data_IF_587813334393
#
_entry.id   IF_587813334393
#
_cell.length_a   1.000
_cell.length_b   1.000
_cell.length_c   1.000
_cell.angle_alpha   90.00
_cell.angle_beta   90.00
_cell.angle_gamma   90.00
#
_symmetry.space_group_name_H-M   'P 1'
#
loop_
_entity.id
_entity.type
_entity.pdbx_description
1 polymer ?
#
# COMPACT_ATOMS: atom_id res chain seq x y z
N UNK A 1 19.67 -5.65 17.75
CA UNK A 1 18.64 -7.07 18.11
C UNK A 1 18.99 -8.00 17.14
N UNK A 2 18.71 -9.56 17.33
CA UNK A 2 18.73 -10.50 15.96
C UNK A 2 16.96 -10.47 16.16
N UNK A 3 16.25 -11.25 15.13
CA UNK A 3 14.92 -11.26 15.24
C UNK A 3 14.08 -11.95 16.02
N UNK A 4 14.78 -13.00 16.23
CA UNK A 4 14.22 -13.90 17.27
C UNK A 4 14.34 -13.45 18.63
N UNK A 5 14.96 -12.50 18.93
CA UNK A 5 14.87 -11.85 20.16
C UNK A 5 13.40 -10.77 19.97
N UNK A 6 13.49 -9.88 18.95
CA UNK A 6 12.74 -9.06 18.60
C UNK A 6 11.20 -9.66 19.23
N UNK A 7 10.94 -10.87 18.48
CA UNK A 7 9.55 -11.23 19.01
C UNK A 7 9.35 -11.68 20.55
N UNK A 8 10.37 -12.18 20.81
CA UNK A 8 10.26 -12.12 22.56
C UNK A 8 10.42 -10.92 22.92
N UNK A 9 11.07 -9.70 23.10
CA UNK A 9 11.13 -9.01 23.48
C UNK A 9 9.22 -7.74 23.48
N UNK A 10 8.82 -8.17 22.20
CA UNK A 10 7.46 -7.77 22.02
C UNK A 10 6.61 -8.40 22.84
N UNK A 11 6.07 -9.86 23.18
CA UNK A 11 5.46 -10.56 23.46
C UNK A 11 5.67 -9.77 25.26
N UNK A 12 7.29 -9.83 26.38
CA UNK A 12 7.22 -9.06 27.31
C UNK A 12 6.69 -8.05 27.02
N UNK A 13 6.68 -6.89 26.45
CA UNK A 13 6.12 -5.81 26.57
C UNK A 13 4.36 -6.21 26.51
N UNK A 14 3.78 -6.48 25.85
CA UNK A 14 2.52 -6.90 25.57
C UNK A 14 1.89 -7.25 26.80
N UNK A 15 2.53 -8.42 27.29
CA UNK A 15 2.11 -8.88 28.90
C UNK A 15 2.60 -8.17 29.98
N UNK A 16 3.37 -6.91 29.80
CA UNK A 16 3.65 -6.76 31.04
C UNK A 16 2.77 -5.54 31.29
N UNK A 17 2.16 -4.92 29.42
CA UNK A 17 0.86 -3.70 29.20
C UNK A 17 -0.58 -4.49 29.96
N UNK A 18 0.09 -5.40 30.12
CA UNK A 18 -1.46 -6.02 30.37
C UNK A 18 -2.73 -6.72 29.20
N UNK A 19 -1.91 -7.09 28.30
CA UNK A 19 -2.28 -7.53 27.33
C UNK A 19 -3.42 -6.20 25.96
N UNK A 20 -2.99 -4.97 26.47
CA UNK A 20 -3.58 -4.00 25.71
C UNK A 20 -3.63 -3.42 24.41
N UNK A 21 -5.04 -3.06 23.79
CA UNK A 21 -4.56 -3.40 22.22
C UNK A 21 -3.23 -2.34 22.12
N UNK A 22 -2.51 -3.09 20.76
CA UNK A 22 -0.81 -2.49 19.91
C UNK A 22 -1.45 -1.19 18.87
N UNK A 23 -0.70 -0.27 19.18
CA UNK A 23 -1.15 0.96 17.94
C UNK A 23 0.02 1.28 17.44
N UNK A 24 1.08 0.99 18.33
CA UNK A 24 2.28 1.22 17.65
C UNK A 24 3.92 0.27 17.94
N UNK A 25 4.61 0.11 16.92
CA UNK A 25 5.66 -0.66 17.58
C UNK A 25 6.95 0.08 17.09
N UNK A 26 8.31 0.31 18.24
CA UNK A 26 8.71 0.96 17.48
C UNK A 26 10.74 -0.01 18.07
N UNK A 27 11.14 -0.12 17.08
CA UNK A 27 12.89 -0.93 16.60
C UNK A 27 14.17 0.25 16.40
N UNK A 28 14.55 0.03 17.26
CA UNK A 28 16.15 0.61 17.31
C UNK A 28 17.14 -0.29 17.49
N UNK A 29 18.53 0.29 17.42
CA UNK A 29 19.70 -0.75 17.57
C UNK A 29 19.60 -1.18 19.05
N UNK A 30 19.29 -0.03 19.72
CA UNK A 30 18.98 -1.13 21.52
C UNK A 30 18.09 -1.05 22.17
N UNK A 31 17.07 -0.20 21.88
CA UNK A 31 15.46 -0.01 22.67
C UNK A 31 14.23 -0.79 21.55
N UNK A 32 13.51 -1.20 22.17
CA UNK A 32 12.01 -1.59 21.45
C UNK A 32 11.13 -1.46 22.26
N UNK A 33 9.64 -0.56 21.56
CA UNK A 33 8.89 0.37 22.45
C UNK A 33 7.70 -0.18 21.73
N UNK A 34 6.34 -0.20 22.15
CA UNK A 34 5.09 -0.46 21.90
C UNK A 34 4.07 0.42 22.98
N UNK A 35 3.16 0.85 22.05
CA UNK A 35 1.90 1.85 22.61
C UNK A 35 1.31 0.70 22.62
N UNK A 36 0.15 1.12 23.28
CA UNK A 36 -1.00 0.33 23.52
C UNK A 36 -1.69 1.25 24.15
N UNK A 37 -3.23 0.90 23.87
CA UNK A 37 -4.49 1.88 24.10
C UNK A 37 -4.86 0.98 25.89
N UNK A 38 -4.60 2.03 27.26
CA UNK A 38 -5.81 1.26 28.46
C UNK A 38 -6.29 2.88 28.50
N UNK A 39 -7.34 1.92 28.96
CA UNK A 39 -8.62 3.25 29.46
C UNK A 39 -8.85 3.95 28.96
N UNK A 40 -8.82 3.89 27.15
CA UNK A 40 -9.15 5.21 26.12
C UNK A 40 -7.54 6.49 26.00
N UNK A 41 -6.69 5.83 26.53
CA UNK A 41 -5.40 7.14 26.70
C UNK A 41 -4.53 6.40 26.48
N UNK A 42 -3.25 6.65 25.60
CA UNK A 42 -2.23 5.68 24.77
C UNK A 42 -0.93 5.52 25.84
N UNK A 43 -0.56 4.60 26.11
CA UNK A 43 0.73 4.60 26.99
C UNK A 43 1.76 3.61 26.20
N UNK A 44 2.98 4.54 26.93
CA UNK A 44 4.33 3.88 26.16
C UNK A 44 4.99 2.54 27.26
N UNK A 45 5.52 1.39 26.96
CA UNK A 45 5.88 0.46 27.45
C UNK A 45 7.51 0.26 26.55
N UNK A 46 8.55 0.29 26.71
CA UNK A 46 10.09 0.18 26.09
C UNK A 46 10.87 -0.61 27.09
N UNK A 47 11.39 -1.44 26.59
CA UNK A 47 12.24 -2.07 26.75
C UNK A 47 13.85 -1.75 26.04
N UNK A 48 14.97 -1.69 27.15
CA UNK A 48 15.97 -1.54 26.59
C UNK A 48 17.11 -2.04 27.60
N UNK A 49 18.12 -2.24 27.25
CA UNK A 49 19.14 -3.32 27.92
C UNK A 49 18.42 -4.41 29.16
N UNK A 50 17.79 -5.62 28.48
CA UNK A 50 16.87 -6.30 29.59
C UNK A 50 15.88 -5.45 30.50
N UNK A 51 15.54 -4.20 30.64
CA UNK A 51 14.73 -3.59 31.77
C UNK A 51 13.34 -3.04 30.75
N UNK A 52 12.40 -3.43 31.72
CA UNK A 52 11.22 -2.83 30.89
C UNK A 52 10.66 -1.41 31.81
N UNK A 53 10.02 -0.43 31.28
CA UNK A 53 9.55 0.73 31.71
C UNK A 53 8.75 0.74 30.92
N UNK A 54 7.69 2.05 31.51
CA UNK A 54 6.48 2.64 31.13
C UNK A 54 6.03 4.08 31.43
N UNK A 55 5.65 4.84 30.81
CA UNK A 55 5.20 6.00 30.60
C UNK A 55 3.82 6.34 29.97
N UNK A 56 2.83 6.52 31.25
CA UNK A 56 1.26 7.50 30.58
C UNK A 56 1.90 8.29 29.79
N UNK A 57 2.56 9.44 30.04
CA UNK A 57 2.57 10.78 29.44
C UNK A 57 3.49 10.70 28.43
N UNK A 58 3.92 9.77 27.42
CA UNK A 58 5.19 10.35 26.42
C UNK A 58 4.69 9.80 25.25
N UNK A 59 3.45 9.08 24.97
CA UNK A 59 2.56 8.80 23.62
C UNK A 59 2.34 10.34 22.76
N UNK A 60 2.64 10.90 21.63
CA UNK A 60 2.04 12.02 21.18
C UNK A 60 1.21 11.49 19.96
N UNK A 61 0.80 10.07 20.25
CA UNK A 61 0.37 9.87 19.00
C UNK A 61 -1.35 9.34 19.61
N UNK A 62 -1.93 10.91 18.62
CA UNK A 62 -3.04 11.14 18.47
C UNK A 62 -4.48 10.21 18.53
N UNK A 63 -4.60 9.05 17.81
CA UNK A 63 -5.25 8.29 17.64
C UNK A 63 -4.36 6.99 16.56
N UNK A 64 -4.20 5.91 16.90
CA UNK A 64 -4.08 4.86 15.63
C UNK A 64 -4.74 3.55 15.52
N UNK A 65 -5.08 2.65 14.57
CA UNK A 65 -5.98 1.37 14.91
C UNK A 65 -5.32 0.56 15.42
N UNK A 66 -5.35 -0.27 16.60
CA UNK A 66 -4.95 -1.23 16.90
C UNK A 66 -4.74 -2.47 15.76
N UNK A 67 -3.91 -2.54 16.06
CA UNK A 67 -3.17 -4.33 15.27
C UNK A 67 -2.66 -5.25 16.36
N UNK A 68 -2.32 -6.81 15.48
CA UNK A 68 -1.76 -7.81 16.66
C UNK A 68 -0.39 -7.15 15.73
N UNK A 69 0.64 -7.47 16.72
CA UNK A 69 2.31 -7.72 16.28
C UNK A 69 2.17 -9.02 14.99
N UNK A 70 1.62 -9.89 15.39
CA UNK A 70 2.12 -11.44 14.99
C UNK A 70 1.81 -11.37 13.51
N UNK A 71 1.00 -10.41 12.90
CA UNK A 71 0.67 -10.26 11.48
C UNK A 71 2.07 -9.59 10.63
N UNK A 72 2.88 -8.84 11.69
CA UNK A 72 3.76 -8.52 10.85
C UNK A 72 5.17 -9.19 11.27
N UNK A 73 5.83 -9.76 9.56
CA UNK A 73 7.39 -10.22 9.89
C UNK A 73 8.34 -9.94 10.91
N UNK A 74 8.28 -9.49 12.25
CA UNK A 74 9.51 -8.48 13.08
C UNK A 74 10.50 -9.64 13.53
N UNK A 75 11.07 -11.26 13.13
CA UNK A 75 11.14 -11.38 12.91
C UNK A 75 12.63 -11.70 11.55
N UNK A 76 12.20 -10.80 10.48
CA UNK A 76 13.02 -10.39 9.90
C UNK A 76 13.32 -9.10 9.80
N UNK A 77 13.58 -8.13 11.07
CA UNK A 77 13.89 -7.02 11.07
C UNK A 77 15.25 -6.83 11.06
N UNK A 78 16.32 -7.96 11.24
CA UNK A 78 17.57 -7.78 10.71
C UNK A 78 17.43 -7.49 9.16
N UNK A 79 17.14 -8.32 8.68
CA UNK A 79 16.73 -7.98 6.73
C UNK A 79 16.43 -7.20 6.54
N UNK A 80 14.98 -6.56 7.13
CA UNK A 80 14.50 -5.36 6.85
C UNK A 80 15.14 -3.96 6.89
N UNK A 81 16.08 -3.72 7.93
CA UNK A 81 17.27 -3.00 8.27
C UNK A 81 18.14 -2.87 7.21
N UNK A 82 18.69 -4.18 6.85
CA UNK A 82 19.47 -4.17 5.80
C UNK A 82 18.81 -3.71 4.15
N UNK A 83 18.12 -4.16 4.37
CA UNK A 83 17.25 -3.49 3.08
C UNK A 83 17.03 -1.87 2.75
N UNK A 84 16.42 -1.49 4.27
CA UNK A 84 16.46 -0.31 4.61
C UNK A 84 17.34 0.72 4.41
N UNK A 85 18.98 0.11 4.50
CA UNK A 85 19.85 0.79 4.51
C UNK A 85 20.40 0.83 3.40
N UNK A 86 20.38 0.04 2.36
CA UNK A 86 20.61 -0.25 1.09
C UNK A 86 19.93 0.86 0.15
N UNK A 87 18.91 0.60 0.64
CA UNK A 87 17.69 1.93 -0.36
C UNK A 87 18.12 3.26 -0.03
N UNK A 88 18.07 3.24 1.64
CA UNK A 88 18.24 4.76 1.98
C UNK A 88 19.35 5.63 2.10
N UNK A 89 20.96 4.80 1.50
CA UNK A 89 22.12 5.40 1.47
C UNK A 89 22.66 5.20 3.23
N UNK A 90 22.13 4.91 4.20
CA UNK A 90 22.37 5.08 5.25
C UNK A 90 21.94 4.07 6.13
N UNK A 91 23.46 3.30 6.96
CA UNK A 91 23.20 2.35 8.36
C UNK A 91 22.59 3.18 9.54
N UNK A 92 22.93 4.62 9.56
CA UNK A 92 23.07 5.48 10.55
C UNK A 92 21.65 5.69 11.58
N UNK A 93 21.10 5.35 13.05
CA UNK A 93 20.08 5.51 13.64
C UNK A 93 19.25 5.22 12.92
N UNK A 94 19.15 4.12 12.37
CA UNK A 94 17.69 3.09 11.69
C UNK A 94 16.48 3.52 12.61
N UNK A 95 16.17 3.82 12.74
CA UNK A 95 14.27 3.30 13.31
C UNK A 95 13.46 2.66 12.67
N UNK A 96 12.87 0.97 12.71
CA UNK A 96 11.88 0.78 12.34
C UNK A 96 10.29 1.23 13.20
N UNK A 97 9.70 1.77 12.78
CA UNK A 97 8.30 1.95 13.62
C UNK A 97 7.23 0.68 12.56
N UNK A 98 6.20 0.29 12.95
CA UNK A 98 5.12 -0.45 13.11
C UNK A 98 3.60 0.87 13.19
N UNK A 99 2.96 1.16 12.34
CA UNK A 99 1.81 1.92 12.70
C UNK A 99 0.81 2.40 11.55
N UNK A 100 -0.20 2.46 12.04
CA UNK A 100 -1.14 2.90 10.92
C UNK A 100 -0.75 4.04 9.57
N UNK A 101 -0.85 3.71 8.92
CA UNK A 101 -0.52 4.56 7.78
C UNK A 101 -1.59 5.62 7.01
N UNK A 102 -2.88 4.22 6.93
CA UNK A 102 -3.77 5.47 6.03
C UNK A 102 -4.95 4.53 6.44
N UNK A 103 -6.24 5.12 6.98
CA UNK A 103 -7.62 4.67 6.71
C UNK A 103 -7.68 3.10 7.61
N UNK A 104 -7.25 2.42 8.37
CA UNK A 104 -6.53 1.36 9.17
C UNK A 104 -5.91 0.17 8.46
N UNK A 105 -4.93 0.75 7.72
CA UNK A 105 -3.61 0.22 6.69
C UNK A 105 -2.66 0.39 7.74
N UNK A 106 -2.02 -0.64 8.74
CA UNK A 106 -0.82 -0.21 9.12
C UNK A 106 0.14 -0.96 7.86
N UNK A 107 1.72 -0.43 8.61
CA UNK A 107 2.50 -0.71 7.86
C UNK A 107 4.08 -0.57 8.45
N UNK A 108 5.25 -1.18 8.20
CA UNK A 108 6.24 -0.87 9.00
C UNK A 108 6.82 -0.47 8.09
N UNK A 109 7.53 0.80 8.37
CA UNK A 109 8.25 2.14 7.86
C UNK A 109 9.96 1.85 8.89
N UNK A 110 11.05 2.27 7.63
CA UNK A 110 12.57 2.80 8.51
C UNK A 110 12.81 3.85 8.32
N UNK A 111 13.07 4.91 9.15
CA UNK A 111 13.66 6.02 8.68
C UNK A 111 15.28 6.00 9.49
N UNK A 112 16.28 6.71 8.85
CA UNK A 112 17.68 6.84 9.48
C UNK A 112 18.04 8.67 10.06
N UNK A 113 18.62 8.78 10.72
CA UNK A 113 19.45 10.07 10.98
C UNK A 113 20.88 10.05 10.85
N UNK A 114 21.37 11.48 10.16
CA UNK A 114 20.52 12.39 9.67
C UNK A 114 19.64 11.99 8.18
N UNK A 115 18.25 12.08 8.00
CA UNK A 115 17.11 11.88 7.27
C UNK A 115 17.76 11.91 6.00
N UNK A 116 17.79 10.84 5.27
CA UNK A 116 17.59 10.07 4.10
C UNK A 116 16.56 10.28 3.20
N UNK A 117 15.89 9.19 3.25
CA UNK A 117 14.92 8.56 2.59
C UNK A 117 14.10 7.67 4.15
N UNK A 118 12.86 7.33 4.05
CA UNK A 118 12.17 6.88 4.63
C UNK A 118 11.66 5.61 3.45
N UNK A 119 12.01 4.46 4.42
CA UNK A 119 11.63 3.44 3.11
C UNK A 119 10.30 1.90 3.86
N UNK A 120 9.13 1.95 2.61
CA UNK A 120 8.01 1.38 3.69
C UNK A 120 8.31 -0.31 2.85
N UNK A 121 7.60 -0.98 3.82
CA UNK A 121 7.40 -2.72 3.83
C UNK A 121 6.11 -2.93 4.45
N UNK A 122 5.89 -4.50 3.69
CA UNK A 122 4.38 -4.90 3.51
C UNK A 122 4.89 -5.60 5.02
N UNK A 123 3.51 -6.24 5.44
CA UNK A 123 3.19 -6.99 6.78
C UNK A 123 4.44 -8.15 6.60
N UNK A 124 4.56 -8.94 5.48
CA UNK A 124 5.85 -9.97 5.33
C UNK A 124 7.09 -9.52 5.13
N UNK A 125 7.48 -8.27 5.25
CA UNK A 125 8.62 -7.86 5.28
C UNK A 125 8.88 -7.58 3.89
N UNK A 126 8.48 -7.62 2.87
CA UNK A 126 9.03 -7.46 1.27
C UNK A 126 8.92 -5.47 1.40
N UNK A 127 9.43 -4.99 0.45
CA UNK A 127 9.58 -3.70 0.30
C UNK A 127 8.83 -3.13 -0.47
N UNK A 128 7.73 -2.33 -0.46
CA UNK A 128 6.94 -1.40 -1.05
C UNK A 128 7.79 -0.84 -2.04
N UNK A 129 7.77 -1.28 -3.62
CA UNK A 129 8.80 -0.58 -4.72
C UNK A 129 8.82 0.57 -5.11
N UNK A 130 9.47 1.40 -5.21
CA UNK A 130 9.42 2.31 -6.70
C UNK A 130 8.66 1.55 -7.79
N UNK A 131 6.94 2.38 -8.34
CA UNK A 131 6.77 1.43 -9.48
C UNK A 131 7.14 2.87 -10.75
N UNK A 132 7.77 1.73 -11.80
CA UNK A 132 7.19 2.27 -13.04
C UNK A 132 6.47 1.92 -13.69
N UNK A 133 5.28 2.27 -13.91
CA UNK A 133 4.01 2.28 -14.49
C UNK A 133 3.84 1.34 -15.97
N UNK A 134 5.25 1.45 -16.26
CA UNK A 134 5.03 1.46 -18.10
C UNK A 134 5.78 0.36 -17.88
N UNK A 135 5.91 -0.60 -17.08
CA UNK A 135 6.82 -1.90 -16.90
C UNK A 135 5.28 -2.97 -16.29
N UNK A 136 6.24 -4.27 -16.69
CA UNK A 136 5.18 -5.38 -16.23
C UNK A 136 4.90 -5.47 -14.80
N UNK A 137 6.31 -5.36 -14.04
CA UNK A 137 6.96 -5.70 -12.61
C UNK A 137 6.04 -4.35 -11.41
N UNK A 138 6.22 -3.72 -12.53
CA UNK A 138 5.91 -1.89 -11.73
C UNK A 138 4.02 -2.21 -11.88
N UNK A 139 3.22 -2.41 -13.03
CA UNK A 139 1.96 -2.27 -13.09
C UNK A 139 1.04 -3.68 -12.20
N UNK A 140 1.80 -4.64 -12.14
CA UNK A 140 1.52 -5.28 -11.41
C UNK A 140 1.29 -5.12 -10.00
N UNK A 141 2.72 -4.65 -9.55
CA UNK A 141 2.73 -4.09 -7.90
C UNK A 141 1.65 -3.03 -7.92
N UNK A 142 1.31 -2.30 -8.80
CA UNK A 142 0.50 -1.20 -8.53
C UNK A 142 -0.92 -1.35 -8.64
N UNK A 143 -1.22 -2.78 -9.08
CA UNK A 143 -2.84 -3.19 -9.32
C UNK A 143 -2.86 -3.99 -8.13
N UNK A 144 -2.08 -4.98 -7.62
CA UNK A 144 -2.17 -5.72 -6.12
C UNK A 144 -2.18 -4.82 -4.86
N UNK A 145 -1.18 -4.07 -4.76
CA UNK A 145 -1.45 -2.81 -4.06
C UNK A 145 -2.59 -1.75 -3.88
N UNK A 146 -3.12 -1.72 -5.21
CA UNK A 146 -4.27 -0.85 -5.11
C UNK A 146 -5.78 -1.73 -5.00
N UNK A 147 -5.64 -3.00 -5.30
CA UNK A 147 -7.05 -3.45 -5.85
C UNK A 147 -6.79 -4.35 -3.76
N UNK A 148 -5.99 -4.15 -3.37
CA UNK A 148 -5.65 -5.12 -1.71
C UNK A 148 -6.29 -6.54 -2.15
N UNK A 149 -7.49 -6.65 -0.77
CA UNK A 149 -8.24 -7.76 -0.88
C UNK A 149 -9.62 -7.41 -1.58
N UNK A 150 -9.77 -6.56 -2.16
CA UNK A 150 -11.36 -6.41 -2.88
C UNK A 150 -11.53 -7.99 -3.84
N UNK A 151 -12.89 -8.12 -3.74
CA UNK A 151 -13.51 -9.53 -4.78
C UNK A 151 -14.03 -8.66 -5.48
N UNK A 152 -14.49 -7.53 -5.63
CA UNK A 152 -15.26 -6.71 -6.64
C UNK A 152 -14.58 -5.35 -6.50
N UNK A 153 -14.33 -4.60 -7.74
CA UNK A 153 -14.02 -3.45 -7.94
C UNK A 153 -15.06 -2.23 -9.25
N UNK A 154 -15.23 -1.72 -9.15
CA UNK A 154 -16.42 -0.79 -10.09
C UNK A 154 -15.57 -0.02 -11.25
N UNK A 155 -14.01 0.57 -10.88
CA UNK A 155 -13.19 0.73 -12.05
C UNK A 155 -11.95 1.11 -11.59
N UNK A 156 -11.18 0.93 -12.44
CA UNK A 156 -9.35 1.40 -12.28
C UNK A 156 -9.23 2.14 -13.07
N UNK A 157 -8.57 2.84 -12.88
CA UNK A 157 -7.17 4.14 -13.56
C UNK A 157 -5.82 4.02 -13.50
N UNK A 158 -5.58 5.17 -14.33
CA UNK A 158 -4.71 5.22 -14.51
C UNK A 158 -4.14 6.82 -14.65
N UNK A 159 -3.72 7.23 -14.24
CA UNK A 159 -3.18 8.87 -14.49
C UNK A 159 -2.00 9.10 -14.66
N UNK A 160 -1.38 9.45 -15.85
CA UNK A 160 0.19 9.93 -16.30
C UNK A 160 1.08 10.25 -15.20
N UNK A 161 2.00 9.57 -14.85
CA UNK A 161 3.01 10.09 -13.87
C UNK A 161 2.59 10.46 -12.35
N UNK A 162 0.83 9.92 -12.27
CA UNK A 162 0.39 10.15 -10.67
C UNK A 162 0.10 9.31 -10.04
N UNK A 163 -0.64 8.36 -10.92
CA UNK A 163 -1.09 6.68 -9.48
C UNK A 163 -1.92 5.65 -10.52
N UNK A 164 -1.67 4.25 -10.04
CA UNK A 164 -3.50 3.55 -10.48
C UNK A 164 -3.72 3.77 -9.56
N UNK A 165 -4.92 4.18 -9.42
CA UNK A 165 -6.81 4.35 -8.78
C UNK A 165 -7.46 3.27 -8.84
N UNK A 166 -8.01 2.20 -7.87
CA UNK A 166 -8.81 1.70 -7.92
C UNK A 166 -9.87 1.91 -6.98
N UNK A 167 -11.40 2.19 -7.95
CA UNK A 167 -12.70 2.45 -6.79
C UNK A 167 -13.64 1.10 -6.50
N UNK A 168 -13.51 0.91 -4.89
CA UNK A 168 -14.35 -0.26 -4.95
C UNK A 168 -15.93 -0.14 -3.86
N UNK A 169 -16.82 -1.04 -4.26
CA UNK A 169 -18.16 -0.47 -4.00
C UNK A 169 -18.10 -0.32 -2.05
N UNK A 170 -19.21 0.03 -1.87
CA UNK A 170 -18.88 0.17 -0.04
C UNK A 170 -20.58 -0.76 0.08
N UNK A 171 -20.75 -0.89 1.15
CA UNK A 171 -22.07 -0.95 2.01
C UNK A 171 -23.20 0.22 1.99
N UNK A 172 -22.42 1.35 1.85
CA UNK A 172 -23.35 2.67 1.76
C UNK A 172 -23.88 2.94 0.05
N UNK A 173 -24.73 3.19 0.00
CA UNK A 173 -25.16 3.29 -1.66
C UNK A 173 -24.57 4.44 -2.34
N UNK A 174 -24.27 4.97 -3.00
CA UNK A 174 -23.66 6.44 -3.37
C UNK A 174 -21.98 6.44 -3.00
N UNK A 175 -21.61 5.58 -2.04
CA UNK A 175 -20.32 5.79 -1.44
C UNK A 175 -19.34 4.62 -2.14
N UNK A 176 -18.32 5.28 -2.31
CA UNK A 176 -16.91 3.88 -2.93
C UNK A 176 -15.93 4.54 -1.79
N UNK A 177 -14.70 3.45 -2.42
CA UNK A 177 -13.60 3.60 -1.52
C UNK A 177 -12.65 3.91 -3.03
N UNK A 178 -11.88 4.81 -2.39
CA UNK A 178 -11.20 4.86 -3.90
C UNK A 178 -9.57 4.57 -2.99
N UNK A 179 -8.53 3.71 -3.91
CA UNK A 179 -7.51 2.87 -3.03
C UNK A 179 -6.39 3.72 -4.19
N UNK A 180 -5.43 4.33 -3.48
CA UNK A 180 -4.48 4.92 -4.61
C UNK A 180 -2.80 4.32 -4.41
N UNK A 181 -2.63 3.80 -5.54
CA UNK A 181 -1.00 3.72 -5.51
C UNK A 181 -0.16 4.83 -6.18
N UNK A 182 0.24 5.80 -5.78
CA UNK A 182 1.60 6.39 -6.06
C UNK A 182 3.19 5.46 -7.09
N UNK A 183 3.61 6.55 -7.38
CA UNK A 183 4.91 5.83 -7.75
C UNK A 183 5.82 5.71 -6.51
N UNK A 184 6.05 6.26 -5.75
CA UNK A 184 7.09 6.21 -4.43
C UNK A 184 5.92 6.08 -2.82
N UNK A 185 5.05 5.96 -2.68
CA UNK A 185 4.14 6.06 -1.74
C UNK A 185 3.44 4.45 -1.53
N UNK A 186 3.24 3.91 -0.64
CA UNK A 186 2.70 2.83 -0.45
C UNK A 186 0.71 3.20 -0.89
N UNK A 187 0.13 2.26 -1.12
CA UNK A 187 -1.40 2.65 -1.29
C UNK A 187 -1.79 3.38 -0.02
N UNK A 188 -2.96 4.54 -0.60
CA UNK A 188 -4.20 4.78 0.64
C UNK A 188 -5.46 4.93 0.07
N UNK A 189 -6.26 4.87 0.95
CA UNK A 189 -7.54 4.64 0.86
C UNK A 189 -8.17 6.26 1.02
N UNK A 190 -9.31 6.61 0.24
CA UNK A 190 -9.79 7.84 0.74
C UNK A 190 -11.82 6.99 0.94
N UNK A 191 -12.63 7.90 1.00
CA UNK A 191 -14.27 7.54 0.85
C UNK A 191 -14.19 8.62 0.05
N UNK A 192 -15.32 8.49 -0.83
CA UNK A 192 -15.79 9.71 -1.67
C UNK A 192 -17.38 9.15 -1.99
N UNK A 193 -17.69 9.99 -2.71
CA UNK A 193 -19.08 10.23 -3.16
C UNK A 193 -18.90 9.02 -4.99
N UNK A 194 -19.47 8.18 -5.34
CA UNK A 194 -19.48 7.52 -6.49
C UNK A 194 -20.20 6.72 -6.47
N UNK A 195 -20.35 5.85 -7.68
CA UNK A 195 -20.88 4.89 -8.62
C UNK A 195 -20.43 4.10 -8.50
N UNK A 196 -20.82 2.36 -8.00
CA UNK A 196 -20.38 1.85 -8.00
C UNK A 196 -21.57 -0.04 -8.36
N UNK A 197 -22.54 0.86 -8.66
CA UNK A 197 -23.83 -0.09 -9.11
C UNK A 197 -23.25 -1.23 -10.26
N UNK A 198 -22.32 -0.76 -11.38
CA UNK A 198 -21.33 -2.24 -11.95
C UNK A 198 -20.12 -2.37 -11.56
N UNK A 199 -19.78 -3.64 -11.63
CA UNK A 199 -18.48 -3.96 -11.05
C UNK A 199 -18.09 -4.90 -11.75
N UNK A 200 -16.82 -5.67 -11.45
CA UNK A 200 -16.13 -6.84 -12.07
C UNK A 200 -14.93 -7.18 -11.06
N UNK A 201 -14.63 -8.28 -11.41
CA UNK A 201 -13.51 -9.27 -10.70
C UNK A 201 -12.14 -9.11 -10.47
N UNK A 202 -11.39 -8.07 -10.03
CA UNK A 202 -10.02 -8.04 -10.10
C UNK A 202 -9.02 -8.94 -10.58
N UNK A 203 -9.39 -9.63 -10.56
CA UNK A 203 -8.64 -10.80 -11.19
C UNK A 203 -8.84 -11.02 -12.69
N UNK A 204 -9.46 -10.29 -13.39
CA UNK A 204 -9.47 -9.80 -14.80
C UNK A 204 -8.64 -8.80 -15.53
N UNK A 205 -7.70 -8.41 -14.79
CA UNK A 205 -7.03 -7.24 -14.93
C UNK A 205 -5.41 -8.30 -14.90
N UNK A 206 -5.20 -7.89 -16.52
CA UNK A 206 -3.71 -8.36 -16.90
C UNK A 206 -2.63 -7.72 -16.86
N UNK A 207 -1.54 -7.04 -16.00
CA UNK A 207 -0.37 -6.07 -15.87
C UNK A 207 0.25 -6.14 -17.29
N UNK A 208 0.29 -7.68 -18.05
CA UNK A 208 1.00 -7.58 -19.32
C UNK A 208 0.24 -6.93 -20.32
N UNK A 209 -1.13 -7.28 -20.14
CA UNK A 209 -1.74 -6.74 -21.21
C UNK A 209 -1.96 -5.47 -21.12
N UNK A 210 -2.53 -4.73 -20.37
CA UNK A 210 -2.02 -3.41 -20.18
C UNK A 210 -0.97 -2.49 -20.45
N UNK A 211 0.28 -3.28 -19.89
CA UNK A 211 1.65 -2.59 -20.53
C UNK A 211 1.47 -2.60 -22.16
N UNK A 212 1.21 -3.74 -22.84
CA UNK A 212 1.41 -3.83 -24.01
C UNK A 212 0.21 -2.96 -24.85
N UNK A 213 -0.82 -2.94 -24.36
CA UNK A 213 -1.58 -1.71 -25.03
C UNK A 213 -1.31 -0.79 -24.66
N UNK A 214 -0.46 0.03 -23.39
CA UNK A 214 0.15 1.54 -23.15
C UNK A 214 1.22 1.43 -24.55
N UNK A 215 1.96 0.45 -24.79
CA UNK A 215 3.06 0.65 -25.70
C UNK A 215 2.65 0.81 -26.99
N UNK A 216 1.77 -0.40 -27.54
CA UNK A 216 1.27 -0.07 -28.57
C UNK A 216 0.53 1.18 -29.13
N UNK A 217 -0.75 1.77 -28.16
CA UNK A 217 -1.01 2.81 -27.57
C UNK A 217 0.10 4.08 -28.04
N UNK A 218 0.75 4.26 -27.41
CA UNK A 218 1.88 5.57 -27.35
C UNK A 218 2.90 5.66 -28.69
N UNK A 219 3.38 4.14 -29.07
CA UNK A 219 4.05 4.07 -30.46
C UNK A 219 2.80 4.93 -31.29
N UNK A 220 1.28 4.62 -31.73
CA UNK A 220 0.70 5.17 -32.55
C UNK A 220 0.50 6.72 -32.63
N UNK A 221 0.44 6.59 -30.95
CA UNK A 221 0.70 8.35 -30.67
C UNK A 221 1.80 9.41 -30.91
N UNK A 222 2.92 8.30 -31.13
CA UNK A 222 4.31 9.02 -30.95
C UNK A 222 4.51 9.55 -29.58
N UNK A 223 4.22 8.95 -28.73
CA UNK A 223 4.42 9.10 -26.77
C UNK A 223 4.97 8.54 -26.10
N UNK A 224 5.63 8.62 -25.49
CA UNK A 224 5.52 7.70 -23.81
C UNK A 224 4.75 6.63 -23.33
N UNK A 225 4.61 5.31 -23.06
CA UNK A 225 3.36 4.57 -22.59
C UNK A 225 3.28 5.50 -20.75
N UNK A 226 4.05 5.79 -20.69
CA UNK A 226 3.71 6.71 -19.29
C UNK A 226 2.76 7.99 -19.02
N UNK A 227 2.93 8.33 -20.42
CA UNK A 227 2.00 9.65 -21.04
C UNK A 227 0.58 9.29 -21.35
N UNK A 228 0.00 7.74 -20.95
CA UNK A 228 -1.24 7.50 -21.49
C UNK A 228 -1.72 7.14 -20.77
N UNK A 229 -2.95 8.07 -20.45
CA UNK A 229 -3.78 7.95 -18.97
C UNK A 229 -5.29 7.34 -19.50
N UNK A 230 -5.50 5.69 -18.89
CA UNK A 230 -6.81 4.81 -18.89
C UNK A 230 -7.06 4.33 -18.04
N UNK A 231 -8.68 3.99 -18.55
CA UNK A 231 -9.39 3.61 -17.17
C UNK A 231 -9.99 1.97 -18.03
N UNK A 232 -10.54 1.48 -16.91
CA UNK A 232 -10.91 0.20 -16.90
C UNK A 232 -12.36 -0.27 -16.09
N UNK A 233 -12.95 0.24 -16.42
CA UNK A 233 -14.75 -0.25 -15.86
C UNK A 233 -15.55 -1.69 -17.02
N UNK A 234 -16.50 -2.09 -16.18
CA UNK A 234 -17.18 -2.72 -17.11
C UNK A 234 -18.05 -2.15 -17.80
N UNK A 235 -18.20 -2.65 -19.07
CA UNK A 235 -19.14 -2.17 -20.22
C UNK A 235 -20.13 -3.04 -20.58
N UNK A 236 -21.41 -2.22 -20.63
CA UNK A 236 -22.72 -2.45 -20.60
C UNK A 236 -23.21 -3.33 -22.00
N UNK A 237 -22.72 -3.00 -22.72
CA UNK A 237 -22.69 -4.00 -24.13
C UNK A 237 -21.82 -4.72 -24.38
N UNK A 238 -20.68 -4.94 -24.15
CA UNK A 238 -20.39 -6.45 -23.97
C UNK A 238 -20.16 -7.08 -22.87
N UNK A 239 -20.58 -6.60 -21.64
CA UNK A 239 -20.75 -7.31 -20.09
C UNK A 239 -19.13 -7.97 -19.79
N UNK A 240 -18.18 -6.87 -19.94
CA UNK A 240 -16.95 -7.36 -19.57
C UNK A 240 -15.84 -5.85 -19.53
N UNK A 241 -15.14 -6.06 -18.23
CA UNK A 241 -14.48 -5.05 -18.35
C UNK A 241 -13.18 -4.67 -19.42
N UNK A 242 -13.73 -2.92 -20.00
CA UNK A 242 -13.12 -2.84 -20.85
C UNK A 242 -12.15 -1.88 -20.67
N UNK A 243 -10.97 -1.80 -21.52
CA UNK A 243 -10.00 -0.69 -20.84
C UNK A 243 -10.35 0.34 -22.15
N UNK A 244 -10.49 1.58 -21.58
CA UNK A 244 -10.38 2.88 -22.20
C UNK A 244 -9.37 3.49 -22.40
N UNK A 245 -8.69 4.13 -23.53
CA UNK A 245 -7.45 5.07 -23.56
C UNK A 245 -7.85 6.27 -24.67
N UNK A 246 -7.69 7.35 -24.18
CA UNK A 246 -7.75 8.52 -25.07
C UNK A 246 -6.63 8.88 -26.00
N UNK A 247 -6.84 9.31 -27.44
CA UNK A 247 -5.12 9.44 -27.71
C UNK A 247 -5.91 9.89 -29.01
N UNK A 248 -5.33 11.22 -28.86
CA UNK A 248 -5.45 12.94 -29.38
C UNK A 248 -6.74 12.94 -30.01
N UNK A 249 -7.81 12.75 -28.76
CA UNK A 249 -9.42 13.36 -29.12
C UNK A 249 -9.85 11.72 -29.09
N UNK A 250 -9.55 11.13 -29.75
CA UNK A 250 -10.26 9.21 -29.92
C UNK A 250 -10.02 8.79 -28.80
N UNK A 251 -11.09 8.05 -28.02
CA UNK A 251 -11.07 7.11 -27.67
C UNK A 251 -10.91 5.49 -28.23
N UNK A 252 -10.51 5.00 -27.57
CA UNK A 252 -9.79 3.45 -27.99
C UNK A 252 -10.30 2.65 -26.78
N UNK A 253 -10.65 1.34 -27.00
CA UNK A 253 -11.39 0.47 -26.14
C UNK A 253 -10.51 -0.84 -26.57
N UNK A 254 -10.45 -1.30 -25.27
CA UNK A 254 -9.37 -2.60 -25.51
C UNK A 254 -10.43 -3.55 -24.60
N UNK A 255 -10.27 -4.73 -25.18
CA UNK A 255 -10.93 -6.35 -23.60
C UNK A 255 -9.63 -6.63 -23.25
N UNK A 256 -9.75 -7.76 -22.32
CA UNK A 256 -9.29 -7.77 -21.08
C UNK A 256 -8.36 -8.78 -21.76
N UNK A 257 -8.35 -9.21 -22.72
CA UNK A 257 -6.93 -9.84 -23.78
C UNK A 257 -5.94 -9.00 -24.76
N UNK A 258 -6.40 -7.51 -24.90
CA UNK A 258 -5.79 -6.92 -25.61
C UNK A 258 -6.39 -6.28 -26.74
N UNK A 259 -7.48 -7.39 -27.51
CA UNK A 259 -8.12 -6.83 -28.56
C UNK A 259 -8.81 -5.58 -28.48
N UNK A 260 -8.59 -5.16 -29.83
CA UNK A 260 -9.24 -3.65 -29.79
C UNK A 260 -10.73 -4.10 -30.28
N UNK A 261 -11.76 -3.61 -29.48
CA UNK A 261 -13.13 -3.45 -29.67
C UNK A 261 -13.69 -2.09 -29.77
N UNK A 262 -13.31 -1.24 -30.08
CA UNK A 262 -13.45 0.60 -30.50
C UNK A 262 -14.93 0.43 -31.04
N UNK A 263 -14.98 -0.55 -32.06
CA UNK A 263 -15.90 -0.34 -32.81
C UNK A 263 -17.11 -1.18 -32.39
N UNK A 264 -17.45 -1.52 -32.24
CA UNK A 264 -18.47 -2.71 -30.66
C UNK A 264 -18.78 -1.78 -29.52
N UNK A 265 -18.24 -1.12 -28.99
CA UNK A 265 -18.69 -0.11 -27.75
C UNK A 265 -18.83 1.52 -27.99
N UNK A 266 -19.34 1.46 -29.63
CA UNK A 266 -19.56 2.88 -30.03
C UNK A 266 -21.22 3.14 -29.35
#
# INVERSE_FOLDING_TARGET
>A
MDGTHTRAIINELIAASGNGPVTKVDITKTALSITVQIGGSPSLWTWQNGKIDSSATQSTQTASRPFDPDDFAVEKVPQILRKAADMSGSHMNQNLQIVEYNQGTVLMTVSTKPESRTVFFRPDGSVINHIDFASYPGMAEALDDATADATRIAQVSYQPDKAVMVDTPTQTPGIIVRRTRSADMPAWAVQRKGDASTTFSPALLKPRVIVSIMQLTAAKANRKPSEMGWTISQDSTLDQPILRIDINGVTRAFDANGTDVTDEVK
#
